data_IF_574974962316
#
_entry.id   IF_574974962316
#
_cell.length_a   1.000
_cell.length_b   1.000
_cell.length_c   1.000
_cell.angle_alpha   90.00
_cell.angle_beta   90.00
_cell.angle_gamma   90.00
#
_symmetry.space_group_name_H-M   'P 1'
#
loop_
_entity.id
_entity.type
_entity.pdbx_description
1 polymer ?
#
# COMPACT_ATOMS: atom_id res chain seq x y z
N UNK A 1 19.97 -7.41 -18.28
CA UNK A 1 18.97 -7.36 -16.99
C UNK A 1 19.76 -6.67 -15.58
N UNK A 2 19.47 -5.78 -15.41
CA UNK A 2 20.82 -4.61 -14.79
C UNK A 2 20.67 -4.43 -13.42
N UNK A 3 20.89 -6.13 -12.83
CA UNK A 3 21.50 -6.11 -11.47
C UNK A 3 20.08 -5.65 -10.34
N UNK A 4 18.97 -4.68 -11.30
CA UNK A 4 18.29 -3.82 -9.67
C UNK A 4 17.20 -4.98 -9.67
N UNK A 5 16.49 -4.73 -8.11
CA UNK A 5 15.51 -5.56 -7.94
C UNK A 5 14.49 -4.85 -8.43
N UNK A 6 13.48 -4.79 -9.00
CA UNK A 6 12.21 -3.90 -8.84
C UNK A 6 11.38 -4.95 -8.27
N UNK A 7 11.00 -4.03 -6.67
CA UNK A 7 10.26 -4.62 -5.51
C UNK A 7 8.62 -4.45 -6.07
N UNK A 8 8.53 -2.95 -6.71
CA UNK A 8 6.89 -3.33 -6.98
C UNK A 8 6.06 -2.26 -5.99
N UNK A 9 6.95 -1.52 -5.17
CA UNK A 9 6.66 -1.13 -3.88
C UNK A 9 6.61 0.43 -4.80
N UNK A 10 6.09 1.51 -4.45
CA UNK A 10 5.59 2.97 -4.27
C UNK A 10 6.44 3.40 -3.12
N UNK A 11 6.97 4.59 -3.78
CA UNK A 11 7.28 5.49 -1.93
C UNK A 11 8.06 6.71 -2.59
N UNK A 12 8.18 7.46 -1.21
CA UNK A 12 8.35 8.62 -1.25
C UNK A 12 10.49 8.82 -0.31
N UNK A 13 10.86 9.78 -0.54
CA UNK A 13 12.20 10.00 0.30
C UNK A 13 12.35 10.98 0.61
N UNK A 14 12.17 11.40 1.57
CA UNK A 14 12.55 12.83 2.30
C UNK A 14 13.56 13.40 1.83
N UNK A 15 14.46 14.43 2.41
CA UNK A 15 15.50 15.52 2.06
C UNK A 15 16.74 15.05 3.55
N UNK A 16 16.56 14.22 4.10
CA UNK A 16 16.91 13.80 5.06
C UNK A 16 17.14 11.96 4.81
N UNK A 17 16.97 11.98 4.04
CA UNK A 17 17.25 10.64 3.28
C UNK A 17 16.09 9.23 3.68
N UNK A 18 15.38 9.31 4.84
CA UNK A 18 14.18 8.45 5.03
C UNK A 18 13.53 7.76 3.69
N UNK A 19 13.52 7.12 3.68
CA UNK A 19 12.53 6.13 2.54
C UNK A 19 10.92 5.74 3.27
N UNK A 20 10.09 6.31 2.67
CA UNK A 20 8.83 5.88 2.96
C UNK A 20 8.03 4.99 2.22
N UNK A 21 7.70 3.69 2.49
CA UNK A 21 6.77 2.86 1.54
C UNK A 21 5.42 3.38 1.60
N UNK A 22 4.79 4.02 0.15
CA UNK A 22 3.23 4.10 0.31
C UNK A 22 2.52 3.19 0.04
N UNK A 23 2.90 2.62 -1.06
CA UNK A 23 1.74 1.43 -1.77
C UNK A 23 2.61 0.40 -2.47
N UNK A 24 1.84 -0.27 -3.35
CA UNK A 24 2.50 -1.31 -4.15
C UNK A 24 1.64 -1.03 -5.32
N UNK A 25 2.80 -0.57 -6.22
CA UNK A 25 2.36 -0.75 -7.95
C UNK A 25 1.05 -2.13 -8.43
N UNK A 26 0.88 -2.92 -8.10
CA UNK A 26 -0.12 -4.05 -7.91
C UNK A 26 -1.25 -4.18 -6.71
N UNK A 27 -1.01 -3.77 -6.09
CA UNK A 27 -2.26 -3.87 -4.87
C UNK A 27 -3.46 -3.16 -4.83
N UNK A 28 -3.50 -2.31 -6.12
CA UNK A 28 -4.84 -1.69 -6.50
C UNK A 28 -5.89 -2.61 -7.19
N UNK A 29 -6.54 -3.00 -6.82
CA UNK A 29 -8.24 -3.97 -7.38
C UNK A 29 -9.13 -3.00 -8.11
N UNK A 30 -10.11 -3.36 -8.55
CA UNK A 30 -11.28 -2.64 -8.88
C UNK A 30 -12.54 -3.83 -8.56
N UNK A 31 -13.24 -2.54 -7.41
CA UNK A 31 -14.34 -3.01 -7.48
C UNK A 31 -15.65 -1.72 -7.38
N UNK A 32 -16.40 -2.21 -7.79
CA UNK A 32 -17.70 -1.26 -8.41
C UNK A 32 -17.50 -0.64 -9.91
N UNK A 33 -16.42 -0.78 -10.09
CA UNK A 33 -15.96 -0.17 -11.56
C UNK A 33 -15.03 1.13 -11.12
N UNK A 34 -14.50 1.07 -9.76
CA UNK A 34 -13.83 2.14 -9.17
C UNK A 34 -12.28 1.65 -8.36
N UNK A 35 -11.27 2.71 -8.67
CA UNK A 35 -9.91 1.61 -8.11
C UNK A 35 -9.92 1.74 -6.85
N UNK A 36 -9.74 0.94 -6.27
CA UNK A 36 -9.48 0.75 -4.59
C UNK A 36 -8.03 0.18 -4.11
N UNK A 37 -7.44 1.53 -3.43
CA UNK A 37 -6.32 1.19 -2.81
C UNK A 37 -6.05 0.61 -1.33
N UNK A 38 -5.46 -0.52 -0.94
CA UNK A 38 -5.57 -0.95 -0.12
C UNK A 38 -4.83 0.35 1.37
N UNK A 39 -4.02 0.78 1.32
CA UNK A 39 -3.47 1.23 2.17
C UNK A 39 -4.51 2.41 1.99
N UNK A 40 -5.70 2.96 1.55
CA UNK A 40 -6.46 3.97 1.91
C UNK A 40 -7.74 3.06 3.03
N UNK A 41 -8.02 2.36 2.38
CA UNK A 41 -8.55 1.39 3.85
C UNK A 41 -7.40 1.32 4.98
N UNK A 42 -6.97 0.71 4.99
CA UNK A 42 -5.61 0.69 6.29
C UNK A 42 -5.94 2.15 6.69
N UNK A 43 -5.53 2.75 6.59
CA UNK A 43 -5.40 4.19 7.01
C UNK A 43 -7.03 4.50 7.84
N UNK A 44 -8.06 4.53 7.16
CA UNK A 44 -9.38 5.03 7.99
C UNK A 44 -9.72 4.03 8.83
N UNK A 45 -9.13 2.06 8.89
CA UNK A 45 -9.08 1.31 9.88
C UNK A 45 -7.94 1.76 11.32
N UNK A 46 -6.51 2.48 10.78
CA UNK A 46 -5.74 2.63 11.94
C UNK A 46 -6.23 4.11 12.66
N UNK A 47 -7.54 4.86 12.10
CA UNK A 47 -8.55 5.61 13.07
C UNK A 47 -9.22 5.58 14.20
N UNK A 48 -9.55 3.94 14.24
CA UNK A 48 -10.25 3.22 15.12
C UNK A 48 -9.01 3.10 16.61
N UNK A 49 -9.65 3.74 17.57
CA UNK A 49 -8.97 3.37 18.67
C UNK A 49 -8.43 1.79 19.44
N UNK A 50 -9.45 1.03 18.74
CA UNK A 50 -9.54 -0.30 18.85
C UNK A 50 -8.67 -1.08 17.97
N UNK A 51 -8.05 -0.49 17.07
CA UNK A 51 -7.68 -1.13 16.11
C UNK A 51 -5.75 -0.61 16.62
N UNK A 52 -5.22 -2.05 16.61
CA UNK A 52 -3.92 -1.60 16.71
C UNK A 52 -2.73 -1.64 15.68
N UNK A 53 -3.27 -2.78 14.59
CA UNK A 53 -2.60 -2.91 13.35
C UNK A 53 -3.43 -3.55 12.72
N UNK A 54 -3.57 -3.44 11.05
CA UNK A 54 -4.28 -3.86 10.55
C UNK A 54 -3.28 -3.69 9.07
N UNK A 55 -3.73 -4.71 7.85
CA UNK A 55 -3.24 -5.20 6.94
C UNK A 55 -4.51 -5.54 6.10
N UNK A 56 -4.39 -4.96 4.62
CA UNK A 56 -5.52 -5.54 3.42
C UNK A 56 -4.49 -6.21 2.92
N UNK A 57 -5.53 -8.03 2.23
CA UNK A 57 -4.99 -8.46 1.32
C UNK A 57 -5.57 -9.20 0.46
N UNK A 58 -5.25 -9.03 -0.73
CA UNK A 58 -6.69 -9.55 -2.21
C UNK A 58 -6.40 -10.96 -1.97
N UNK A 59 -8.26 -11.58 -1.65
CA UNK A 59 -8.02 -13.18 -2.11
C UNK A 59 -8.91 -13.60 -3.30
N UNK A 60 -8.40 -14.31 -3.81
CA UNK A 60 -8.40 -15.04 -4.72
C UNK A 60 -9.92 -15.48 -4.83
N UNK A 61 -10.94 -16.04 -5.12
CA UNK A 61 -12.17 -16.53 -6.04
C UNK A 61 -11.82 -17.92 -6.42
#
# INVERSE_FOLDING_TARGET
>A
MDGWLRTGDIGSCDSEGFVYVEDRLKDMYISGGENVYPAEIENVLYELAEIREVAVIGVPD
#
